data_IF_588708063987
#
_entry.id   IF_588708063987
#
_cell.length_a   1.000
_cell.length_b   1.000
_cell.length_c   1.000
_cell.angle_alpha   90.00
_cell.angle_beta   90.00
_cell.angle_gamma   90.00
#
_symmetry.space_group_name_H-M   'P 1'
#
loop_
_entity.id
_entity.type
_entity.pdbx_description
1 polymer ?
#
# COMPACT_ATOMS: atom_id res chain seq x y z
N UNK A 1 21.59 29.49 22.18
CA UNK A 1 20.72 28.85 22.97
C UNK A 1 21.19 26.96 22.91
N UNK A 2 21.81 26.90 23.89
CA UNK A 2 21.73 24.99 24.32
C UNK A 2 20.65 24.18 22.90
N UNK A 3 21.58 23.22 22.03
CA UNK A 3 20.76 22.84 20.80
C UNK A 3 20.23 21.90 22.23
N UNK A 4 18.89 21.75 21.65
CA UNK A 4 17.90 20.91 22.53
C UNK A 4 17.90 19.53 21.99
N UNK A 5 18.29 18.24 23.01
CA UNK A 5 18.81 16.90 22.21
C UNK A 5 17.27 16.39 21.97
N UNK A 6 16.62 16.00 20.53
CA UNK A 6 15.81 15.53 20.49
C UNK A 6 15.30 13.72 21.18
N UNK A 7 14.34 13.59 21.63
CA UNK A 7 14.06 12.68 22.30
C UNK A 7 13.36 11.26 20.90
N UNK A 8 14.09 10.29 21.22
CA UNK A 8 14.14 9.78 19.82
C UNK A 8 13.39 8.09 20.17
N UNK A 9 12.45 7.68 19.39
CA UNK A 9 11.82 5.93 19.87
C UNK A 9 12.06 5.65 18.30
N UNK A 10 12.55 4.51 18.59
CA UNK A 10 12.95 3.61 17.51
C UNK A 10 12.08 2.16 17.41
N UNK A 11 11.85 2.04 16.53
CA UNK A 11 10.89 0.91 16.00
C UNK A 11 11.03 0.02 15.11
N UNK A 12 12.00 -1.21 15.09
CA UNK A 12 12.43 -2.14 13.90
C UNK A 12 12.06 -3.49 14.22
N UNK A 13 11.50 -4.41 13.78
CA UNK A 13 11.53 -5.84 14.65
C UNK A 13 12.88 -6.92 14.68
N UNK A 14 13.61 -6.18 13.76
CA UNK A 14 14.98 -7.03 13.62
C UNK A 14 16.09 -6.80 14.72
N UNK A 15 16.31 -7.27 15.85
CA UNK A 15 16.79 -7.31 17.14
C UNK A 15 17.95 -6.63 16.75
N UNK A 16 19.05 -7.57 15.84
CA UNK A 16 20.40 -6.75 15.24
C UNK A 16 20.38 -5.69 14.70
N UNK A 17 19.18 -5.47 13.57
CA UNK A 17 19.38 -4.31 13.37
C UNK A 17 19.02 -3.03 13.82
N UNK A 18 17.85 -3.73 14.81
CA UNK A 18 17.54 -2.20 15.71
C UNK A 18 18.78 -2.12 17.04
N UNK A 19 19.35 -3.19 17.54
CA UNK A 19 20.70 -2.91 18.30
C UNK A 19 21.80 -1.72 17.35
N UNK A 20 22.25 -2.14 16.03
CA UNK A 20 23.06 -1.31 15.28
C UNK A 20 22.77 -0.30 15.39
N UNK A 21 21.35 0.41 14.72
CA UNK A 21 20.68 1.30 14.75
C UNK A 21 20.76 2.20 16.03
N UNK A 22 19.98 1.87 17.23
CA UNK A 22 20.46 2.43 18.28
C UNK A 22 22.02 3.04 19.39
N UNK A 23 23.13 1.91 18.47
CA UNK A 23 24.45 1.95 18.65
C UNK A 23 24.85 3.59 18.50
N UNK A 24 24.52 3.43 16.98
CA UNK A 24 25.04 4.36 15.87
C UNK A 24 24.11 5.82 15.89
N UNK A 25 23.51 5.82 16.27
CA UNK A 25 22.60 6.77 16.56
C UNK A 25 22.56 7.70 18.14
N UNK A 26 23.24 6.80 19.19
CA UNK A 26 23.88 7.16 20.15
C UNK A 26 25.33 8.22 19.90
N UNK A 27 26.01 8.39 19.09
CA UNK A 27 27.13 8.93 19.08
C UNK A 27 26.79 10.56 18.24
N UNK A 28 25.31 10.66 18.08
CA UNK A 28 24.86 11.83 18.17
C UNK A 28 24.53 12.83 19.37
N UNK A 29 25.22 13.71 19.82
CA UNK A 29 24.54 14.57 20.97
C UNK A 29 23.46 14.92 21.10
N UNK A 30 22.99 15.22 19.71
CA UNK A 30 21.72 16.37 19.33
C UNK A 30 20.18 15.00 19.55
N UNK A 31 20.67 13.63 19.80
CA UNK A 31 19.86 12.45 19.65
C UNK A 31 20.23 11.79 20.94
N UNK A 32 18.53 11.44 21.81
CA UNK A 32 18.60 10.53 22.66
C UNK A 32 17.72 9.74 22.69
N UNK A 33 18.56 8.47 22.62
CA UNK A 33 17.16 7.06 22.16
C UNK A 33 16.15 7.04 23.90
N UNK A 34 15.13 7.39 23.80
CA UNK A 34 14.62 6.68 24.79
C UNK A 34 13.86 5.69 25.39
N UNK A 35 13.65 4.64 23.82
CA UNK A 35 13.01 3.55 23.86
C UNK A 35 13.30 2.62 22.58
N UNK A 36 13.58 1.55 22.40
CA UNK A 36 13.41 0.77 21.23
C UNK A 36 12.68 -0.29 21.73
N UNK A 37 11.84 -0.62 20.51
CA UNK A 37 10.53 -1.67 20.63
C UNK A 37 10.09 -2.40 19.07
N UNK A 38 9.95 -3.57 19.11
CA UNK A 38 9.79 -4.52 17.92
C UNK A 38 8.85 -3.99 17.04
N UNK A 39 7.48 -3.92 17.84
CA UNK A 39 6.46 -3.97 17.20
C UNK A 39 5.39 -2.58 17.44
N UNK A 40 4.81 -2.56 16.56
CA UNK A 40 3.45 -1.18 16.24
C UNK A 40 2.62 -0.70 17.22
N UNK A 41 2.10 -2.09 18.21
CA UNK A 41 1.51 -2.12 19.79
C UNK A 41 2.44 -1.10 20.83
N UNK A 42 3.83 -2.19 20.08
CA UNK A 42 4.52 -1.30 21.50
C UNK A 42 4.80 -0.32 21.81
N UNK A 43 5.07 0.49 20.41
CA UNK A 43 5.43 1.75 20.13
C UNK A 43 4.02 2.71 20.38
N UNK A 44 2.64 2.37 20.06
CA UNK A 44 1.57 3.23 20.57
C UNK A 44 1.69 3.14 22.05
N UNK A 45 1.96 2.25 22.31
CA UNK A 45 1.63 1.84 24.27
C UNK A 45 2.68 2.82 24.87
N UNK A 46 3.77 2.90 24.22
CA UNK A 46 4.95 3.57 25.13
C UNK A 46 4.74 5.25 24.79
N UNK A 47 3.97 5.62 23.47
CA UNK A 47 3.73 7.19 23.09
C UNK A 47 2.94 7.54 23.57
N UNK A 48 1.39 6.54 24.30
CA UNK A 48 0.69 7.36 25.16
C UNK A 48 1.06 7.36 26.54
N UNK A 49 2.13 7.57 27.31
CA UNK A 49 2.72 7.39 28.42
C UNK A 49 4.04 7.78 28.27
N UNK A 50 4.68 8.73 27.57
CA UNK A 50 6.09 9.45 27.51
C UNK A 50 5.38 10.13 26.72
N UNK A 51 6.57 11.45 26.61
CA UNK A 51 6.70 12.47 26.11
C UNK A 51 8.41 11.78 25.14
N UNK A 52 7.82 11.94 23.94
CA UNK A 52 9.12 12.07 23.02
C UNK A 52 9.08 13.13 21.51
N UNK A 53 10.02 12.72 20.74
CA UNK A 53 10.13 14.49 19.72
C UNK A 53 10.07 13.62 18.52
N UNK A 54 10.76 12.56 18.24
CA UNK A 54 10.71 11.91 17.12
C UNK A 54 10.43 10.42 16.65
N UNK A 55 9.75 9.67 15.69
CA UNK A 55 9.73 8.37 15.29
C UNK A 55 10.73 7.85 14.81
N UNK A 56 11.92 7.07 14.86
CA UNK A 56 11.99 5.94 13.45
C UNK A 56 11.38 4.99 13.59
N UNK A 57 10.82 4.61 12.05
CA UNK A 57 9.73 3.09 12.25
C UNK A 57 10.38 2.60 10.83
N UNK A 58 10.48 1.39 11.11
CA UNK A 58 10.26 0.04 9.60
C UNK A 58 8.87 0.29 9.51
N UNK A 59 8.48 -0.09 8.37
CA UNK A 59 7.39 -0.27 7.14
C UNK A 59 6.81 -1.91 8.12
N UNK A 60 7.74 -2.98 7.81
CA UNK A 60 7.29 -3.94 8.28
C UNK A 60 7.84 -4.48 9.59
N UNK A 61 6.91 -4.48 10.33
CA UNK A 61 6.74 -4.75 11.89
C UNK A 61 6.50 -6.33 12.53
N UNK A 62 7.04 -7.04 13.25
CA UNK A 62 6.01 -7.69 14.48
C UNK A 62 4.90 -7.17 15.10
N UNK A 63 3.92 -8.14 15.06
CA UNK A 63 2.72 -7.67 15.17
C UNK A 63 1.45 -7.28 13.75
N UNK A 64 0.32 -6.87 14.41
CA UNK A 64 -0.77 -6.51 13.75
C UNK A 64 -0.69 -5.12 12.60
N UNK A 65 -0.05 -4.02 13.41
CA UNK A 65 0.24 -3.24 12.70
C UNK A 65 1.78 -2.70 11.83
N UNK A 66 1.16 -2.38 10.85
CA UNK A 66 2.94 -1.80 10.38
C UNK A 66 3.21 -1.08 10.57
N UNK A 67 4.46 -0.52 10.32
CA UNK A 67 4.72 1.50 10.52
C UNK A 67 4.00 2.09 10.18
N UNK A 68 3.52 2.38 8.86
CA UNK A 68 2.73 3.11 9.16
C UNK A 68 1.30 3.14 9.47
N UNK A 69 0.68 2.21 9.25
CA UNK A 69 -0.53 2.08 10.62
C UNK A 69 0.35 2.86 11.93
N UNK A 70 0.70 2.82 12.39
CA UNK A 70 1.88 2.57 13.81
C UNK A 70 1.61 4.06 13.72
N UNK A 71 2.30 4.82 12.98
CA UNK A 71 2.05 6.47 12.93
C UNK A 71 0.76 6.93 12.61
N UNK A 72 -0.17 7.01 11.79
CA UNK A 72 -1.23 6.79 11.84
C UNK A 72 -2.14 6.68 13.44
N UNK A 73 -1.90 5.82 13.87
CA UNK A 73 -2.12 5.50 15.03
C UNK A 73 -2.16 6.93 16.24
N UNK A 74 -0.41 6.21 16.39
CA UNK A 74 0.23 7.49 17.21
C UNK A 74 -0.26 9.49 16.72
N UNK A 75 -0.51 9.56 15.26
CA UNK A 75 -0.81 10.73 15.28
C UNK A 75 -2.06 11.30 15.41
N UNK A 76 -3.23 10.43 15.92
CA UNK A 76 -4.62 10.38 16.30
C UNK A 76 -4.68 11.25 17.51
N UNK A 77 -3.71 10.90 18.64
CA UNK A 77 -3.22 11.41 19.52
C UNK A 77 -2.61 12.84 19.60
N UNK A 78 -1.19 12.47 18.89
CA UNK A 78 -0.35 13.91 19.12
C UNK A 78 -0.15 14.12 17.21
N UNK A 79 -0.96 15.14 16.58
CA UNK A 79 -0.80 15.23 15.63
C UNK A 79 0.16 15.81 14.97
N UNK A 80 0.47 15.58 13.68
CA UNK A 80 2.19 16.03 13.10
C UNK A 80 3.50 15.95 13.89
N UNK A 81 3.18 14.60 14.77
CA UNK A 81 4.17 13.98 15.17
C UNK A 81 5.29 13.69 14.42
N UNK A 82 6.38 14.08 14.28
CA UNK A 82 7.50 14.16 13.56
C UNK A 82 7.98 12.56 13.26
N UNK A 83 8.38 11.87 12.14
CA UNK A 83 8.56 10.29 12.27
C UNK A 83 9.21 10.08 10.73
N UNK A 84 10.17 9.38 11.22
CA UNK A 84 11.42 8.86 9.86
C UNK A 84 10.64 7.24 9.24
N UNK A 85 10.33 7.35 8.06
CA UNK A 85 10.08 5.81 7.46
C UNK A 85 11.19 5.08 7.03
N UNK A 86 11.68 4.36 7.66
CA UNK A 86 13.35 3.62 7.10
C UNK A 86 12.79 2.13 6.95
N UNK A 87 12.69 1.93 5.53
CA UNK A 87 12.04 0.05 5.01
C UNK A 87 13.21 -0.34 3.74
N UNK A 88 13.15 -1.15 3.98
CA UNK A 88 13.27 -1.87 2.67
C UNK A 88 12.45 -2.48 1.71
N UNK A 89 11.07 -2.45 2.37
CA UNK A 89 10.04 -2.90 1.76
C UNK A 89 9.45 -2.44 0.69
N UNK A 90 9.38 -3.06 -0.96
CA UNK A 90 8.80 -2.20 -2.62
C UNK A 90 7.14 -2.84 -2.28
N UNK A 91 6.57 -2.92 -1.60
CA UNK A 91 5.15 -3.73 -2.02
C UNK A 91 4.19 -2.92 -2.04
N UNK A 92 3.66 -2.88 -3.01
CA UNK A 92 2.74 -1.77 -3.52
C UNK A 92 1.26 -1.64 -2.45
N UNK A 93 1.30 -2.36 -1.54
CA UNK A 93 -0.07 -2.48 -0.10
C UNK A 93 0.67 -1.09 0.87
N UNK A 94 2.01 -1.13 1.24
CA UNK A 94 2.37 -0.57 1.71
C UNK A 94 2.45 1.89 0.92
N UNK A 95 2.81 1.57 -0.48
CA UNK A 95 2.54 2.69 -0.81
C UNK A 95 1.16 3.07 -0.78
N UNK A 96 0.06 2.26 -1.03
CA UNK A 96 -1.07 2.54 -0.83
C UNK A 96 -1.75 2.98 0.65
N UNK A 97 -1.32 2.04 1.78
CA UNK A 97 -1.26 2.33 2.69
C UNK A 97 -0.77 3.92 2.90
N UNK A 98 0.67 4.27 2.31
CA UNK A 98 1.14 5.60 3.09
C UNK A 98 0.33 6.69 2.36
N UNK A 99 -0.16 6.62 0.77
CA UNK A 99 -1.30 7.63 0.32
C UNK A 99 -2.63 7.67 1.41
N UNK A 100 -3.04 6.68 1.61
CA UNK A 100 -4.36 6.29 2.65
C UNK A 100 -4.14 6.95 3.69
N UNK A 101 -2.90 6.85 4.21
CA UNK A 101 -2.56 7.98 5.73
C UNK A 101 -2.64 9.36 5.70
N UNK A 102 -2.34 9.70 4.73
CA UNK A 102 -2.75 11.50 4.35
C UNK A 102 -1.61 12.18 4.99
N UNK A 103 -0.22 11.34 5.51
CA UNK A 103 0.54 12.34 5.76
C UNK A 103 1.53 13.26 5.10
N UNK A 104 1.70 14.22 5.24
CA UNK A 104 1.80 15.43 4.33
C UNK A 104 3.02 16.24 4.71
N UNK A 105 3.46 15.84 5.80
CA UNK A 105 4.46 16.87 6.85
C UNK A 105 5.04 16.07 7.74
N UNK A 106 6.25 16.46 8.61
CA UNK A 106 6.76 16.28 9.77
C UNK A 106 7.39 14.66 9.18
N UNK A 107 7.51 14.42 8.05
CA UNK A 107 7.93 12.92 8.03
C UNK A 107 9.77 13.07 7.11
N UNK A 108 10.41 11.77 7.14
CA UNK A 108 10.75 11.48 5.69
C UNK A 108 10.52 9.68 5.25
N UNK A 109 10.61 9.28 4.33
CA UNK A 109 10.37 8.28 3.90
C UNK A 109 11.59 7.85 3.09
N UNK A 110 12.25 6.64 3.39
CA UNK A 110 13.80 6.35 2.83
C UNK A 110 13.74 4.85 2.93
N UNK A 111 14.88 4.30 1.92
CA UNK A 111 14.85 3.01 1.63
C UNK A 111 16.31 3.01 2.43
N UNK A 112 16.32 1.61 3.16
CA UNK A 112 17.81 0.82 3.99
C UNK A 112 18.28 0.70 3.03
N UNK A 113 18.46 0.25 2.12
CA UNK A 113 19.27 0.38 0.80
C UNK A 113 20.44 1.75 0.67
N UNK A 114 19.71 2.64 0.88
CA UNK A 114 20.25 3.89 0.44
C UNK A 114 20.92 4.53 1.24
N UNK A 115 20.36 4.26 3.21
CA UNK A 115 20.98 4.95 4.30
C UNK A 115 20.79 3.99 5.06
N UNK A 116 22.53 3.48 4.56
CA UNK A 116 22.47 2.05 5.40
C UNK A 116 23.25 2.54 6.90
N UNK A 117 24.11 3.47 7.25
CA UNK A 117 24.39 3.86 7.99
C UNK A 117 23.75 5.40 9.12
N UNK A 118 23.74 5.09 10.50
CA UNK A 118 23.06 6.01 11.42
C UNK A 118 23.16 7.49 11.56
N UNK A 119 24.25 7.72 11.02
CA UNK A 119 24.97 9.35 10.18
C UNK A 119 24.08 9.41 8.98
N UNK A 120 23.45 8.80 8.12
CA UNK A 120 22.38 8.98 6.92
C UNK A 120 20.76 9.55 7.56
N UNK A 121 21.13 8.99 8.62
CA UNK A 121 19.40 8.91 8.99
C UNK A 121 19.47 10.41 10.27
N UNK A 122 20.43 9.99 10.78
CA UNK A 122 20.28 11.81 11.73
C UNK A 122 19.84 12.87 11.33
N UNK A 123 20.06 13.52 10.07
CA UNK A 123 19.75 14.47 9.13
C UNK A 123 18.39 14.65 8.92
N UNK A 124 17.55 13.15 8.44
CA UNK A 124 16.43 12.76 8.18
C UNK A 124 15.60 12.80 9.56
N UNK A 125 15.91 12.64 10.63
CA UNK A 125 15.13 13.19 11.91
C UNK A 125 15.53 14.67 12.39
N UNK A 126 16.11 15.47 12.03
CA UNK A 126 16.34 16.82 12.36
C UNK A 126 14.92 17.34 11.09
N UNK A 127 15.06 17.44 10.22
CA UNK A 127 14.58 17.28 9.52
C UNK A 127 12.57 17.51 9.60
N UNK A 128 12.66 15.89 9.82
CA UNK A 128 11.30 15.74 10.30
C UNK A 128 10.80 16.62 11.24
N UNK A 129 11.90 16.58 12.47
CA UNK A 129 11.61 17.09 13.71
C UNK A 129 10.98 18.79 12.75
N UNK A 130 11.49 19.85 12.32
CA UNK A 130 11.22 20.94 11.54
C UNK A 130 10.35 21.15 11.23
N UNK A 131 9.36 20.16 10.70
CA UNK A 131 7.98 20.40 9.90
C UNK A 131 8.43 19.49 8.69
N UNK A 132 9.80 19.60 8.04
CA UNK A 132 9.59 19.44 6.98
C UNK A 132 9.38 17.87 6.15
N UNK A 133 9.33 17.67 4.95
CA UNK A 133 9.25 16.61 4.17
C UNK A 133 10.26 15.72 3.23
N UNK A 134 10.49 14.62 3.47
CA UNK A 134 11.23 14.18 2.35
C UNK A 134 10.94 12.90 2.22
N UNK A 135 10.79 12.51 0.48
CA UNK A 135 11.01 11.23 0.25
C UNK A 135 12.01 10.62 -0.89
N UNK A 136 12.48 9.60 -0.03
CA UNK A 136 13.66 8.96 -1.04
C UNK A 136 12.90 9.16 -2.82
N UNK A 137 13.84 9.60 -3.74
CA UNK A 137 12.99 9.69 -5.10
C UNK A 137 12.92 8.15 -5.68
N UNK A 138 13.46 7.16 -5.24
CA UNK A 138 13.01 5.29 -5.93
C UNK A 138 11.81 5.35 -5.38
N UNK A 139 11.39 5.29 -4.09
CA UNK A 139 9.85 5.71 -3.28
C UNK A 139 9.16 6.42 -4.23
N UNK A 140 9.39 7.50 -4.00
CA UNK A 140 8.19 8.50 -5.18
C UNK A 140 8.23 8.00 -6.11
N UNK A 141 8.77 7.46 -6.98
CA UNK A 141 8.95 6.82 -8.37
C UNK A 141 7.74 6.14 -8.22
N UNK A 142 8.06 4.88 -7.27
CA UNK A 142 6.85 3.51 -7.01
C UNK A 142 5.94 4.18 -6.55
N UNK A 143 5.69 5.02 -5.48
CA UNK A 143 4.26 5.57 -5.23
C UNK A 143 3.62 5.97 -6.38
N UNK A 144 4.12 7.48 -6.89
CA UNK A 144 3.84 7.25 -8.87
C UNK A 144 3.04 6.58 -9.34
N UNK A 145 4.03 5.70 -9.40
CA UNK A 145 3.95 4.61 -10.49
C UNK A 145 2.18 3.61 -10.02
N UNK A 146 2.28 3.10 -8.50
CA UNK A 146 1.19 2.38 -7.59
C UNK A 146 0.07 3.30 -7.92
N UNK A 147 0.10 4.67 -8.12
CA UNK A 147 -0.88 5.60 -8.31
C UNK A 147 -1.72 5.26 -9.92
N UNK A 148 -0.84 5.75 -10.43
CA UNK A 148 -1.02 5.29 -11.84
C UNK A 148 -2.10 4.17 -12.20
N UNK A 149 -1.41 2.73 -11.75
CA UNK A 149 -2.37 1.30 -12.12
C UNK A 149 -3.19 1.05 -11.15
N UNK A 150 -3.53 2.11 -9.80
CA UNK A 150 -4.53 1.66 -9.11
C UNK A 150 -6.14 2.78 -10.24
N UNK A 151 -5.22 4.56 -10.76
CA UNK A 151 -6.17 4.88 -10.95
C UNK A 151 -6.73 4.42 -12.93
N UNK A 152 -5.88 3.30 -13.15
CA UNK A 152 -6.08 3.13 -14.88
C UNK A 152 -6.42 1.56 -14.31
N UNK A 153 -6.25 1.19 -12.87
CA UNK A 153 -7.49 -0.36 -13.17
C UNK A 153 -8.01 -0.59 -13.39
N UNK A 154 -8.76 -1.49 -13.74
CA UNK A 154 -10.48 -1.97 -14.06
C UNK A 154 -11.42 -1.92 -13.26
N UNK A 155 -10.68 -2.36 -11.95
CA UNK A 155 -11.32 -2.28 -10.29
C UNK A 155 -12.22 -0.27 -9.75
N UNK A 156 -11.34 0.36 -10.13
CA UNK A 156 -11.51 1.95 -9.97
C UNK A 156 -12.83 2.21 -10.21
N UNK A 157 -13.71 1.77 -11.44
CA UNK A 157 -15.14 2.05 -12.08
C UNK A 157 -15.83 1.34 -11.08
N UNK A 158 -15.64 0.11 -10.17
CA UNK A 158 -16.93 -0.35 -9.98
C UNK A 158 -16.70 0.23 -8.32
N UNK A 159 -17.98 -0.67 -7.63
CA UNK A 159 -18.44 -0.39 -6.71
C UNK A 159 -17.78 -1.25 -5.99
N UNK A 160 -17.62 -0.66 -3.96
CA UNK A 160 -17.27 -2.12 -3.16
C UNK A 160 -17.45 -3.52 -3.59
N UNK A 161 -18.74 -3.65 -3.57
CA UNK A 161 -19.50 -4.50 -3.62
C UNK A 161 -19.31 -5.71 -4.93
N UNK A 162 -19.18 -5.04 -6.23
CA UNK A 162 -18.64 -5.25 -7.31
C UNK A 162 -17.25 -5.99 -7.64
N UNK A 163 -16.43 -4.95 -6.93
CA UNK A 163 -15.01 -5.72 -6.85
C UNK A 163 -14.53 -7.43 -6.30
N UNK A 164 -16.13 -7.37 -5.07
CA UNK A 164 -15.37 -8.35 -4.47
C UNK A 164 -16.52 -9.33 -5.09
N UNK A 165 -17.00 -9.46 -6.17
CA UNK A 165 -17.57 -10.43 -6.55
C UNK A 165 -16.93 -10.72 -7.99
N UNK A 166 -16.67 -9.95 -8.61
CA UNK A 166 -15.25 -9.56 -10.05
C UNK A 166 -14.49 -10.94 -8.95
N UNK A 167 -13.79 -10.39 -8.11
CA UNK A 167 -12.41 -11.07 -7.38
C UNK A 167 -12.83 -12.85 -7.43
N UNK A 168 -14.24 -12.95 -6.59
CA UNK A 168 -14.61 -14.16 -6.76
C UNK A 168 -14.67 -14.86 -8.07
N UNK A 169 -15.32 -13.96 -8.76
CA UNK A 169 -15.56 -14.89 -10.43
C UNK A 169 -14.22 -14.84 -10.91
N UNK A 170 -13.27 -14.49 -11.10
CA UNK A 170 -11.85 -14.66 -11.52
C UNK A 170 -11.47 -15.36 -10.65
N UNK A 171 -11.85 -15.70 -9.38
CA UNK A 171 -11.17 -17.63 -8.81
C UNK A 171 -11.80 -18.61 -9.28
N UNK A 172 -12.75 -18.30 -10.36
CA UNK A 172 -13.46 -19.64 -10.70
C UNK A 172 -14.73 -19.60 -10.03
N UNK A 173 -15.18 -18.97 -8.99
CA UNK A 173 -16.65 -19.63 -8.39
C UNK A 173 -17.88 -19.33 -9.28
N UNK A 174 -18.79 -19.83 -8.80
CA UNK A 174 -20.20 -19.81 -9.84
C UNK A 174 -21.29 -18.67 -8.76
N UNK A 175 -22.51 -18.13 -9.37
CA UNK A 175 -22.81 -17.68 -8.70
C UNK A 175 -23.42 -17.88 -7.54
N UNK A 176 -24.24 -19.16 -6.87
CA UNK A 176 -24.23 -20.30 -6.02
C UNK A 176 -23.02 -20.04 -4.94
N UNK A 177 -22.28 -20.46 -5.39
CA UNK A 177 -20.66 -20.23 -4.93
C UNK A 177 -20.61 -18.95 -3.89
N UNK A 178 -20.54 -17.60 -4.67
CA UNK A 178 -20.25 -16.34 -4.08
C UNK A 178 -21.70 -16.12 -3.49
N UNK A 179 -22.67 -16.23 -3.42
CA UNK A 179 -24.02 -15.88 -3.10
C UNK A 179 -23.59 -16.45 -1.76
N UNK A 180 -23.75 -17.59 -1.67
CA UNK A 180 -23.46 -18.20 -0.60
C UNK A 180 -22.29 -17.44 0.50
N UNK A 181 -20.92 -17.51 0.35
CA UNK A 181 -20.01 -16.83 0.69
C UNK A 181 -19.80 -15.59 1.16
N UNK A 182 -21.49 -14.73 0.62
CA UNK A 182 -21.14 -13.27 0.98
C UNK A 182 -22.70 -13.36 1.38
N UNK A 183 -23.61 -14.31 1.92
CA UNK A 183 -24.42 -14.42 3.02
C UNK A 183 -25.94 -14.01 1.94
N UNK A 184 -26.01 -13.96 0.98
CA UNK A 184 -27.25 -13.70 0.27
C UNK A 184 -28.06 -15.03 -0.19
N UNK A 185 -29.17 -14.87 -0.16
CA UNK A 185 -30.35 -15.77 -0.15
C UNK A 185 -30.26 -16.59 -1.52
N UNK A 186 -30.16 -15.69 -2.35
CA UNK A 186 -30.52 -16.10 -3.98
C UNK A 186 -29.24 -15.59 -5.06
N UNK A 187 -28.80 -16.23 -5.75
CA UNK A 187 -27.78 -15.91 -6.69
C UNK A 187 -28.52 -15.12 -7.96
N UNK A 188 -29.33 -14.53 -7.58
CA UNK A 188 -30.06 -14.00 -8.57
C UNK A 188 -29.39 -12.32 -8.36
N UNK A 189 -29.10 -12.20 -7.05
CA UNK A 189 -28.51 -10.89 -6.72
C UNK A 189 -27.02 -10.54 -7.52
N UNK A 190 -26.35 -12.00 -7.65
CA UNK A 190 -25.05 -12.28 -8.16
C UNK A 190 -25.46 -12.36 -9.75
N UNK A 191 -26.16 -12.27 -10.07
CA UNK A 191 -26.40 -12.53 -11.73
C UNK A 191 -26.77 -10.80 -12.13
N UNK A 192 -27.27 -10.39 -11.09
CA UNK A 192 -27.37 -8.65 -11.05
C UNK A 192 -26.18 -7.93 -11.41
N UNK A 193 -25.42 -8.41 -10.27
CA UNK A 193 -24.16 -7.61 -9.82
C UNK A 193 -23.15 -7.96 -11.16
N UNK A 194 -22.82 -9.01 -11.57
CA UNK A 194 -22.27 -9.49 -12.99
C UNK A 194 -22.72 -8.47 -13.77
N UNK A 195 -24.19 -8.39 -14.14
CA UNK A 195 -24.14 -7.82 -15.45
C UNK A 195 -24.22 -5.96 -15.35
N UNK A 196 -23.75 -5.70 -14.19
CA UNK A 196 -23.39 -4.27 -13.69
C UNK A 196 -21.70 -4.49 -13.74
N UNK A 197 -20.92 -5.67 -13.66
CA UNK A 197 -19.81 -5.42 -14.03
C UNK A 197 -19.39 -5.66 -15.38
N UNK A 198 -19.98 -6.30 -16.31
CA UNK A 198 -19.89 -6.51 -17.44
C UNK A 198 -20.94 -5.17 -18.82
N UNK A 199 -21.56 -4.19 -18.20
CA UNK A 199 -21.68 -2.97 -18.63
C UNK A 199 -20.52 -2.26 -17.97
N UNK A 200 -20.19 -2.21 -16.82
CA UNK A 200 -18.67 -1.38 -16.53
C UNK A 200 -17.80 -1.49 -17.79
N UNK A 201 -17.58 -2.63 -17.84
CA UNK A 201 -16.53 -3.42 -18.81
C UNK A 201 -16.94 -3.45 -20.01
N UNK A 202 -17.65 -2.85 -20.96
CA UNK A 202 -18.12 -3.42 -21.82
C UNK A 202 -18.33 -4.73 -23.02
N UNK A 203 -18.42 -5.43 -21.77
CA UNK A 203 -18.82 -6.85 -22.12
C UNK A 203 -20.12 -7.65 -22.31
N UNK A 204 -21.14 -6.10 -22.97
CA UNK A 204 -22.62 -6.91 -22.76
C UNK A 204 -22.84 -6.13 -24.37
N UNK A 205 -22.01 -6.76 -25.34
CA UNK A 205 -22.05 -7.12 -26.51
C UNK A 205 -23.50 -8.00 -27.22
N UNK A 206 -24.19 -7.42 -27.95
CA UNK A 206 -25.75 -7.87 -28.06
C UNK A 206 -25.74 -9.58 -28.48
N UNK A 207 -24.73 -10.16 -28.91
CA UNK A 207 -24.61 -11.86 -29.41
C UNK A 207 -23.28 -12.23 -28.11
N UNK A 208 -23.16 -12.04 -27.01
CA UNK A 208 -22.22 -12.35 -26.46
C UNK A 208 -22.71 -13.31 -25.31
N UNK A 209 -22.70 -14.36 -25.55
CA UNK A 209 -23.07 -15.93 -24.53
C UNK A 209 -22.38 -15.27 -23.32
N UNK A 210 -23.31 -15.13 -21.66
CA UNK A 210 -23.09 -15.07 -20.81
C UNK A 210 -21.58 -15.59 -20.07
N UNK A 211 -21.27 -17.05 -21.02
CA UNK A 211 -20.36 -17.36 -20.57
C UNK A 211 -18.77 -16.84 -21.16
N UNK A 212 -18.83 -16.01 -22.27
CA UNK A 212 -17.93 -14.93 -22.67
C UNK A 212 -17.65 -13.85 -22.05
N UNK A 213 -18.99 -13.34 -21.52
CA UNK A 213 -18.77 -12.16 -20.94
C UNK A 213 -17.92 -13.06 -19.14
N UNK A 214 -18.52 -13.97 -19.04
CA UNK A 214 -17.76 -13.79 -17.82
C UNK A 214 -16.12 -14.40 -17.73
N UNK A 215 -15.57 -15.21 -18.80
CA UNK A 215 -14.59 -15.53 -19.05
C UNK A 215 -13.57 -14.16 -19.36
N UNK A 216 -14.48 -12.98 -19.88
CA UNK A 216 -13.65 -12.00 -20.48
C UNK A 216 -13.77 -11.09 -19.06
N UNK A 217 -14.10 -11.06 -18.66
CA UNK A 217 -14.51 -10.39 -16.88
C UNK A 217 -13.34 -11.02 -16.23
N UNK A 218 -13.27 -12.53 -16.08
CA UNK A 218 -12.40 -13.10 -15.25
C UNK A 218 -10.64 -12.67 -15.88
N UNK A 219 -10.51 -12.72 -17.19
CA UNK A 219 -9.21 -12.00 -17.54
C UNK A 219 -8.91 -10.45 -17.12
N UNK A 220 -9.90 -9.82 -17.31
CA UNK A 220 -9.73 -8.03 -17.34
C UNK A 220 -9.45 -8.14 -15.43
N UNK A 221 -9.87 -8.93 -14.37
CA UNK A 221 -9.37 -9.05 -13.46
C UNK A 221 -7.74 -9.71 -12.97
N UNK A 222 -7.87 -10.58 -13.87
CA UNK A 222 -6.21 -11.02 -13.39
C UNK A 222 -5.36 -10.57 -14.12
N UNK A 223 -5.57 -10.14 -15.20
CA UNK A 223 -4.59 -9.53 -16.12
C UNK A 223 -4.30 -7.76 -15.19
N UNK A 224 -5.40 -7.37 -14.81
CA UNK A 224 -6.09 -5.92 -13.93
C UNK A 224 -5.42 -4.93 -15.04
N UNK A 225 -5.89 -5.11 -16.28
CA UNK A 225 -6.48 -3.41 -17.19
C UNK A 225 -7.18 -4.38 -18.11
N UNK A 226 -7.79 -3.26 -18.67
CA UNK A 226 -8.89 -3.16 -19.40
C UNK A 226 -8.51 -3.75 -20.85
N UNK A 227 -9.40 -5.06 -21.44
CA UNK A 227 -9.00 -5.86 -22.73
C UNK A 227 -10.34 -5.23 -23.38
N UNK A 228 -10.18 -4.89 -24.49
CA UNK A 228 -10.91 -5.00 -25.96
C UNK A 228 -10.83 -6.23 -26.57
N UNK A 229 -11.91 -6.83 -27.09
CA UNK A 229 -11.95 -8.02 -28.39
C UNK A 229 -12.31 -7.31 -29.58
N UNK A 230 -12.08 -8.28 -30.70
CA UNK A 230 -12.53 -8.01 -32.16
C UNK A 230 -13.62 -8.81 -32.00
N UNK A 231 -14.00 -9.18 -33.11
CA UNK A 231 -14.94 -9.93 -33.74
C UNK A 231 -14.42 -10.85 -33.78
N UNK A 232 -12.86 -11.26 -34.43
CA UNK A 232 -12.34 -12.67 -34.17
C UNK A 232 -11.71 -13.42 -33.24
N UNK A 233 -11.99 -12.77 -31.97
CA UNK A 233 -11.83 -12.92 -30.86
C UNK A 233 -10.30 -12.47 -30.35
N UNK A 234 -10.00 -11.80 -31.11
CA UNK A 234 -8.64 -11.03 -30.44
C UNK A 234 -8.44 -9.89 -29.41
N UNK A 235 -7.80 -9.89 -28.13
CA UNK A 235 -7.73 -9.03 -27.81
C UNK A 235 -6.53 -7.74 -27.21
N UNK A 236 -7.23 -7.32 -26.90
CA UNK A 236 -6.30 -5.59 -26.76
C UNK A 236 -6.44 -5.01 -26.11
N UNK A 237 -5.35 -4.34 -25.58
CA UNK A 237 -4.75 -3.50 -24.32
C UNK A 237 -4.45 -2.27 -24.52
N UNK A 238 -5.00 -1.25 -24.01
CA UNK A 238 -4.34 0.00 -24.61
C UNK A 238 -3.12 0.64 -23.27
N UNK A 239 -2.19 0.69 -24.22
CA UNK A 239 -0.50 0.98 -23.28
C UNK A 239 0.13 2.61 -23.81
N UNK A 240 -0.38 3.28 -23.04
CA UNK A 240 -0.28 5.16 -23.02
C UNK A 240 -1.34 5.48 -24.28
N UNK A 241 -1.00 5.46 -25.23
CA UNK A 241 -1.78 6.02 -26.74
C UNK A 241 -1.98 5.14 -27.91
N UNK A 242 -0.91 3.92 -27.56
CA UNK A 242 -0.85 2.89 -28.42
C UNK A 242 -1.78 1.58 -28.38
N UNK A 243 -2.74 0.79 -28.80
CA UNK A 243 -3.23 -0.76 -28.65
C UNK A 243 -2.11 -1.65 -29.43
N UNK A 244 -1.99 -2.49 -27.98
CA UNK A 244 -1.38 -3.66 -28.11
C UNK A 244 -1.86 -4.81 -28.03
N UNK A 245 -1.39 -5.74 -29.19
CA UNK A 245 -2.18 -6.70 -29.38
C UNK A 245 -2.02 -7.61 -27.64
N UNK A 246 -3.18 -8.59 -26.67
CA UNK A 246 -3.02 -8.92 -25.66
C UNK A 246 -2.81 -10.80 -25.70
N UNK A 247 -1.48 -10.82 -25.77
CA UNK A 247 -1.19 -12.58 -25.57
C UNK A 247 -1.22 -13.42 -24.42
N UNK A 248 -1.74 -14.62 -24.09
CA UNK A 248 -2.32 -14.93 -22.92
C UNK A 248 -0.52 -15.87 -22.72
N UNK A 249 -0.13 -15.68 -22.04
CA UNK A 249 1.60 -15.70 -21.73
C UNK A 249 1.45 -17.39 -21.26
N UNK A 250 1.40 -18.46 -22.43
CA UNK A 250 1.20 -19.74 -22.48
C UNK A 250 2.64 -20.18 -22.47
N UNK A 251 3.27 -19.94 -21.30
CA UNK A 251 4.68 -20.68 -20.61
C UNK A 251 3.34 -22.44 -20.32
N UNK A 252 4.01 -23.43 -21.38
CA UNK A 252 3.95 -24.34 -21.07
C UNK A 252 5.38 -25.45 -20.62
#
# INVERSE_FOLDING_TARGET
>A
MKDKSLNLLVVEDNEKLRKSLVAGLKEFDKLKILHDCASGEEAVDFCLKNEFDVLLIDVRLAGTLNGIETIVAIRKEFPRKPAVIYSIQDSDEYFRTFRKAGILSHYAYVRKSNYLLPRMVAPLIELAYEGKSFIDPEIESRIVEVKNQDENSPMAILEPNEIVVARMLAAGQNNEQIAARLGFKDKRTISRINGQIYAAWDLNESNSDEKVARTRAALIVRENRFLQWEEDGSAYYKNGSEWVRWEPNLEF
#
